data_IF_691027496477
#
_entry.id   IF_691027496477
#
_cell.length_a   1.000
_cell.length_b   1.000
_cell.length_c   1.000
_cell.angle_alpha   90.00
_cell.angle_beta   90.00
_cell.angle_gamma   90.00
#
_symmetry.space_group_name_H-M   'P 1'
#
loop_
_entity.id
_entity.type
_entity.pdbx_description
1 polymer ?
#
# COMPACT_ATOMS: atom_id res chain seq x y z
N UNK A 1 -22.98 23.86 9.78
CA UNK A 1 -21.79 24.35 9.23
C UNK A 1 -20.67 24.00 8.79
N UNK A 2 -20.50 24.45 7.15
CA UNK A 2 -19.09 23.60 6.67
C UNK A 2 -17.93 23.93 6.59
N UNK A 3 -16.91 23.36 7.65
CA UNK A 3 -15.70 24.08 7.75
C UNK A 3 -15.44 24.19 6.18
N UNK A 4 -14.50 25.17 6.98
CA UNK A 4 -13.56 25.89 5.89
C UNK A 4 -12.70 25.03 5.44
N UNK A 5 -12.51 25.50 3.96
CA UNK A 5 -11.25 24.32 3.34
C UNK A 5 -10.11 24.70 3.70
N UNK A 6 -9.68 23.49 4.39
CA UNK A 6 -8.25 24.56 4.61
C UNK A 6 -7.10 24.38 3.40
N UNK A 7 -6.32 25.52 3.37
CA UNK A 7 -5.55 25.92 2.25
C UNK A 7 -4.54 24.54 1.81
N UNK A 8 -4.72 24.71 0.65
CA UNK A 8 -3.32 23.66 0.01
C UNK A 8 -2.15 23.51 0.23
N UNK A 9 -1.61 24.33 0.61
CA UNK A 9 -0.19 24.32 1.02
C UNK A 9 0.25 23.54 2.61
N UNK A 10 -1.32 23.79 3.31
CA UNK A 10 -0.95 23.31 4.60
C UNK A 10 -2.01 21.92 4.59
N UNK A 11 -2.53 21.57 3.76
CA UNK A 11 -3.25 20.16 3.68
C UNK A 11 -1.59 19.15 2.78
N UNK A 12 -0.89 19.82 2.05
CA UNK A 12 0.36 19.17 1.18
C UNK A 12 1.35 19.26 2.50
N UNK A 13 2.07 20.05 3.18
CA UNK A 13 3.01 20.14 4.48
C UNK A 13 1.90 18.88 5.56
N UNK A 14 0.84 18.29 6.10
CA UNK A 14 -0.06 17.58 6.61
C UNK A 14 0.66 16.27 5.84
N UNK A 15 0.24 16.12 4.59
CA UNK A 15 0.59 14.98 3.83
C UNK A 15 1.98 14.51 3.48
N UNK A 16 2.85 15.36 3.45
CA UNK A 16 4.42 14.65 3.32
C UNK A 16 5.45 14.81 4.79
N UNK A 17 4.39 15.25 5.98
CA UNK A 17 5.26 15.19 6.91
C UNK A 17 4.79 13.56 7.67
N UNK A 18 3.68 12.89 6.62
CA UNK A 18 3.31 11.47 7.31
C UNK A 18 4.22 10.51 6.59
N UNK A 19 4.87 9.52 6.98
CA UNK A 19 5.79 8.36 6.43
C UNK A 19 5.30 7.86 5.11
N UNK A 20 3.67 7.37 5.11
CA UNK A 20 3.31 6.89 3.54
C UNK A 20 3.34 8.22 2.63
N UNK A 21 3.39 9.57 3.18
CA UNK A 21 3.67 10.70 2.20
C UNK A 21 5.24 10.74 1.64
N UNK A 22 5.85 10.79 2.73
CA UNK A 22 7.24 10.91 2.02
C UNK A 22 7.81 9.83 1.44
N UNK A 23 7.05 8.29 1.63
CA UNK A 23 7.99 7.16 0.80
C UNK A 23 7.33 7.00 -0.51
N UNK A 24 5.32 7.67 -1.04
CA UNK A 24 5.02 8.21 -1.96
C UNK A 24 6.08 8.81 -2.57
N UNK A 25 6.32 10.23 -2.13
CA UNK A 25 7.38 10.88 -3.00
C UNK A 25 8.55 10.66 -3.63
N UNK A 26 9.40 9.69 -2.58
CA UNK A 26 10.39 9.02 -2.61
C UNK A 26 10.27 8.33 -4.23
N UNK A 27 9.03 7.25 -3.85
CA UNK A 27 8.74 6.42 -4.84
C UNK A 27 8.64 7.05 -6.36
N UNK A 28 7.96 8.55 -6.38
CA UNK A 28 7.77 9.22 -7.72
C UNK A 28 9.03 9.74 -8.20
N UNK A 29 9.99 10.28 -7.00
CA UNK A 29 11.69 10.93 -7.75
C UNK A 29 12.29 9.91 -7.87
N UNK A 30 12.17 8.40 -7.11
CA UNK A 30 12.81 7.26 -8.24
C UNK A 30 12.69 7.27 -9.34
N UNK A 31 11.05 6.93 -9.78
CA UNK A 31 10.56 6.45 -11.29
C UNK A 31 10.93 7.12 -12.12
N UNK A 32 11.12 8.58 -11.66
CA UNK A 32 11.54 9.69 -12.63
C UNK A 32 12.30 9.91 -12.90
N UNK A 33 13.65 9.64 -11.83
CA UNK A 33 15.05 9.38 -12.32
C UNK A 33 15.25 7.89 -13.39
N UNK A 34 14.85 6.81 -13.03
CA UNK A 34 14.61 5.99 -13.78
C UNK A 34 14.32 5.93 -15.15
N UNK A 35 13.01 6.84 -15.24
CA UNK A 35 12.45 7.34 -16.64
C UNK A 35 13.36 8.09 -17.15
N UNK A 36 14.31 9.15 -16.69
CA UNK A 36 15.24 10.18 -17.58
C UNK A 36 16.48 9.45 -18.09
N UNK A 37 16.49 8.02 -17.14
CA UNK A 37 17.90 6.95 -17.37
C UNK A 37 17.13 5.97 -18.58
N UNK A 38 15.65 5.66 -18.88
CA UNK A 38 15.23 4.99 -20.29
C UNK A 38 15.58 6.11 -20.93
N UNK A 39 15.58 6.96 -21.18
CA UNK A 39 15.10 8.18 -22.56
C UNK A 39 16.97 8.78 -22.92
N UNK A 40 17.75 8.16 -22.39
CA UNK A 40 19.28 8.38 -22.47
C UNK A 40 19.93 7.65 -23.02
N UNK A 41 20.29 7.65 -24.21
CA UNK A 41 21.22 6.89 -25.07
C UNK A 41 22.46 5.57 -24.11
N UNK A 42 22.61 4.61 -24.81
CA UNK A 42 23.37 3.85 -23.96
C UNK A 42 24.98 4.54 -23.93
N UNK A 43 25.54 4.77 -22.27
CA UNK A 43 27.00 4.60 -22.36
C UNK A 43 27.20 6.17 -21.87
N UNK A 44 25.58 6.97 -21.68
CA UNK A 44 25.68 8.13 -21.36
C UNK A 44 26.29 8.57 -20.02
N UNK A 45 27.21 8.98 -19.40
CA UNK A 45 27.44 9.65 -18.53
C UNK A 45 26.74 10.13 -17.09
N UNK A 46 25.80 10.79 -17.91
CA UNK A 46 24.77 11.20 -17.39
C UNK A 46 23.40 9.91 -16.20
N UNK A 47 23.68 9.06 -17.44
CA UNK A 47 22.63 8.36 -17.26
C UNK A 47 22.68 7.56 -15.93
N UNK A 48 24.11 6.97 -15.91
CA UNK A 48 24.60 6.51 -14.50
C UNK A 48 24.53 7.47 -13.21
N UNK A 49 24.56 8.69 -13.29
CA UNK A 49 24.22 9.92 -11.90
C UNK A 49 22.70 9.53 -11.73
N UNK A 50 22.04 9.70 -13.19
CA UNK A 50 20.48 9.71 -12.71
C UNK A 50 20.16 8.29 -11.88
N UNK A 51 21.10 7.21 -12.35
CA UNK A 51 20.65 5.90 -12.08
C UNK A 51 21.15 5.53 -10.22
N UNK A 52 22.13 6.09 -10.25
CA UNK A 52 22.72 6.33 -8.50
C UNK A 52 21.58 7.20 -7.58
N UNK A 53 21.06 8.31 -8.12
CA UNK A 53 20.09 8.65 -7.30
C UNK A 53 18.85 8.10 -7.18
N UNK A 54 18.48 7.61 -8.35
CA UNK A 54 17.11 6.86 -8.08
C UNK A 54 17.70 5.48 -7.55
N UNK A 55 18.56 4.93 -7.33
CA UNK A 55 18.85 4.01 -5.78
C UNK A 55 18.99 4.53 -4.95
N UNK A 56 19.38 5.50 -4.79
CA UNK A 56 19.69 6.06 -3.54
C UNK A 56 18.03 6.79 -3.11
N UNK A 57 16.83 6.86 -3.36
CA UNK A 57 15.33 7.30 -3.26
C UNK A 57 14.70 6.16 -3.07
N UNK A 58 15.18 4.58 -3.80
CA UNK A 58 14.97 3.84 -3.84
C UNK A 58 15.10 2.91 -2.62
N UNK A 59 16.40 2.76 -1.75
CA UNK A 59 16.98 2.82 -0.78
C UNK A 59 16.37 3.64 0.56
N UNK A 60 16.11 4.90 0.60
CA UNK A 60 15.37 5.47 1.50
C UNK A 60 13.83 4.87 1.67
N UNK A 61 12.74 4.58 0.41
CA UNK A 61 12.37 3.98 0.87
C UNK A 61 12.33 2.57 1.17
N UNK A 62 13.03 1.46 1.38
CA UNK A 62 13.66 0.10 2.14
C UNK A 62 13.89 0.62 3.21
N UNK A 63 13.99 1.58 4.00
CA UNK A 63 14.17 2.26 5.21
C UNK A 63 12.44 1.96 6.37
N UNK A 64 11.73 3.24 5.14
CA UNK A 64 10.53 3.44 5.79
C UNK A 64 9.79 1.93 5.67
N UNK A 65 9.62 0.38 5.33
CA UNK A 65 9.46 -0.34 4.71
C UNK A 65 10.14 -1.47 5.95
N UNK A 66 11.03 -1.12 6.36
CA UNK A 66 12.05 -2.25 7.27
C UNK A 66 11.36 -3.38 7.95
N UNK A 67 10.15 -2.56 9.06
CA UNK A 67 9.40 -3.42 9.89
C UNK A 67 7.77 -3.92 9.25
N UNK A 68 7.61 -2.96 8.43
CA UNK A 68 6.54 -3.56 7.80
C UNK A 68 5.73 -4.95 7.80
N UNK A 69 6.89 -5.52 7.66
CA UNK A 69 6.80 -7.31 7.52
C UNK A 69 5.95 -7.80 8.48
N UNK A 70 6.58 -7.20 9.93
CA UNK A 70 5.22 -7.50 10.71
C UNK A 70 4.04 -7.38 11.21
N UNK A 71 3.51 -6.30 10.27
CA UNK A 71 2.16 -5.85 10.08
C UNK A 71 1.73 -6.49 9.23
N UNK A 72 2.23 -6.96 7.95
CA UNK A 72 1.73 -8.49 6.87
C UNK A 72 1.48 -9.17 7.24
N UNK A 73 2.41 -9.68 8.28
CA UNK A 73 2.45 -11.10 9.18
C UNK A 73 1.02 -11.13 9.81
N UNK A 74 0.75 -9.68 10.88
CA UNK A 74 -0.29 -9.98 11.92
C UNK A 74 -1.56 -9.80 10.98
N UNK A 75 -1.76 -8.74 9.85
CA UNK A 75 -3.16 -8.68 8.98
C UNK A 75 -3.79 -9.77 8.83
N UNK A 76 -2.42 -10.83 8.38
CA UNK A 76 -2.80 -12.08 7.48
C UNK A 76 -3.32 -12.90 8.66
N UNK A 77 -2.73 -12.91 9.85
CA UNK A 77 -3.20 -13.79 10.98
C UNK A 77 -4.20 -13.54 11.51
N UNK A 78 -4.77 -12.11 11.84
CA UNK A 78 -5.70 -11.61 11.99
C UNK A 78 -7.14 -11.67 11.01
N UNK A 79 -6.70 -12.04 9.75
CA UNK A 79 -7.53 -12.37 8.57
C UNK A 79 -8.18 -14.06 8.57
N UNK A 80 -6.77 -14.91 9.01
CA UNK A 80 -6.77 -16.02 9.37
C UNK A 80 -8.02 -16.55 10.53
N UNK A 81 -7.93 -15.71 11.58
CA UNK A 81 -7.88 -16.52 12.74
C UNK A 81 -9.59 -15.87 13.19
N UNK A 82 -10.15 -15.06 11.60
CA UNK A 82 -11.38 -14.60 11.42
C UNK A 82 -11.35 -13.27 12.40
N UNK A 83 -10.70 -12.38 12.68
CA UNK A 83 -11.12 -11.02 13.04
C UNK A 83 -11.25 -9.99 12.28
N UNK A 84 -11.17 -10.58 11.07
CA UNK A 84 -11.30 -9.11 9.71
C UNK A 84 -12.74 -9.66 9.32
N UNK A 85 -13.71 -9.25 10.01
CA UNK A 85 -15.21 -9.21 9.67
C UNK A 85 -15.72 -9.12 8.14
N UNK A 86 -14.69 -8.16 7.61
CA UNK A 86 -15.21 -7.88 6.39
C UNK A 86 -15.09 -8.44 5.18
N UNK A 87 -14.09 -9.40 5.42
CA UNK A 87 -13.14 -10.12 4.45
C UNK A 87 -14.09 -11.47 5.27
N UNK A 88 -14.32 -12.06 6.17
CA UNK A 88 -14.82 -13.53 6.58
C UNK A 88 -16.13 -13.43 5.63
N UNK A 89 -16.84 -12.43 5.58
CA UNK A 89 -18.06 -12.10 4.92
C UNK A 89 -18.09 -12.62 3.61
N UNK A 90 -17.14 -12.38 2.77
CA UNK A 90 -16.98 -12.73 1.79
C UNK A 90 -16.86 -14.21 1.34
N UNK A 91 -16.80 -15.07 2.37
CA UNK A 91 -16.95 -16.24 2.12
C UNK A 91 -15.02 -16.59 2.45
N UNK A 92 -15.03 -17.99 2.21
CA UNK A 92 -13.11 -18.95 2.91
C UNK A 92 -12.37 -18.55 1.35
N UNK A 93 -13.27 -17.82 0.20
CA UNK A 93 -11.50 -18.38 -0.57
C UNK A 93 -11.63 -16.62 -0.72
N UNK A 94 -12.27 -15.67 -0.41
CA UNK A 94 -11.77 -14.27 -0.44
C UNK A 94 -10.50 -14.17 0.82
N UNK A 95 -10.81 -15.02 2.01
CA UNK A 95 -10.27 -14.89 3.18
C UNK A 95 -8.48 -15.70 2.66
N UNK A 96 -9.23 -16.73 2.11
CA UNK A 96 -7.52 -17.41 1.47
C UNK A 96 -6.51 -16.80 0.70
N UNK A 97 -7.15 -16.14 -0.27
CA UNK A 97 -6.46 -15.18 -0.93
C UNK A 97 -6.55 -13.78 -0.54
N UNK A 98 -6.46 -13.20 0.41
CA UNK A 98 -6.07 -12.31 1.23
C UNK A 98 -5.14 -12.87 2.04
N UNK A 99 -5.01 -13.52 2.81
CA UNK A 99 -3.90 -14.51 3.73
C UNK A 99 -2.99 -14.25 2.90
N UNK A 100 -3.17 -15.16 1.41
CA UNK A 100 -1.87 -15.45 0.66
C UNK A 100 -1.42 -14.24 0.24
N UNK A 101 -2.32 -12.99 -0.43
CA UNK A 101 -1.56 -11.69 -0.86
C UNK A 101 -0.70 -11.12 0.46
N UNK A 102 -1.40 -11.56 1.68
CA UNK A 102 -0.61 -10.82 2.66
C UNK A 102 0.56 -11.42 3.17
N UNK A 103 0.38 -12.77 3.06
CA UNK A 103 1.66 -13.27 3.37
C UNK A 103 2.56 -13.36 2.33
N UNK A 104 2.67 -13.33 1.00
CA UNK A 104 3.23 -12.96 0.36
C UNK A 104 4.62 -11.53 0.09
N UNK A 105 3.42 -10.62 0.80
CA UNK A 105 3.75 -9.20 1.26
C UNK A 105 4.87 -9.06 2.06
N UNK A 106 4.38 -9.66 3.23
CA UNK A 106 5.16 -10.29 4.61
C UNK A 106 6.15 -10.77 4.07
N UNK A 107 6.51 -12.05 3.59
CA UNK A 107 8.17 -12.58 2.99
C UNK A 107 8.35 -11.77 2.36
N UNK A 108 8.02 -11.13 1.40
CA UNK A 108 8.66 -9.95 0.40
C UNK A 108 9.26 -8.97 0.85
N UNK A 109 8.65 -8.21 1.94
CA UNK A 109 9.47 -7.05 3.14
C UNK A 109 10.96 -8.14 3.94
N UNK A 110 10.04 -8.60 4.45
CA UNK A 110 11.52 -9.96 5.12
C UNK A 110 12.24 -9.68 4.73
N UNK A 111 12.18 -10.36 3.35
CA UNK A 111 13.53 -11.09 2.56
C UNK A 111 14.26 -9.24 2.12
N UNK A 112 13.45 -8.59 1.32
CA UNK A 112 14.23 -7.34 1.21
C UNK A 112 15.18 -6.37 2.24
N UNK A 113 14.30 -6.76 3.66
CA UNK A 113 14.74 -6.16 4.84
C UNK A 113 16.76 -7.02 4.95
N UNK A 114 16.45 -8.57 4.77
CA UNK A 114 18.07 -8.94 5.29
C UNK A 114 18.48 -8.49 3.67
N UNK A 115 18.52 -7.81 3.19
CA UNK A 115 19.02 -7.26 1.64
C UNK A 115 19.69 -5.82 1.55
N UNK A 116 19.14 -5.17 3.10
CA UNK A 116 19.65 -3.75 3.13
C UNK A 116 20.93 -3.66 3.70
N UNK A 117 21.71 -4.33 4.57
CA UNK A 117 22.68 -4.47 5.18
C UNK A 117 24.26 -4.23 4.00
N UNK A 118 23.48 -5.14 2.80
CA UNK A 118 24.28 -5.25 1.24
C UNK A 118 24.50 -4.85 0.93
N UNK A 119 22.82 -3.25 0.17
CA UNK A 119 22.70 -2.26 -0.12
C UNK A 119 23.33 -1.06 0.24
N UNK A 120 24.03 -1.17 2.11
CA UNK A 120 24.04 0.08 2.75
C UNK A 120 26.02 -0.02 2.16
N UNK A 121 26.10 -1.17 1.54
CA UNK A 121 28.13 -1.45 1.46
C UNK A 121 28.94 -2.30 2.75
N UNK A 122 27.64 -2.21 3.71
CA UNK A 122 28.66 -2.58 4.72
C UNK A 122 29.31 -4.31 4.95
N UNK A 123 28.43 -5.18 4.23
CA UNK A 123 28.97 -6.19 4.12
C UNK A 123 28.62 -6.77 2.73
N UNK A 124 28.95 -7.32 1.94
CA UNK A 124 28.55 -7.58 0.55
C UNK A 124 28.33 -9.03 0.23
N UNK A 125 27.22 -9.50 0.68
CA UNK A 125 27.17 -11.19 0.18
C UNK A 125 26.28 -11.38 -0.88
N UNK A 126 26.82 -12.85 -1.25
CA UNK A 126 26.65 -13.83 -2.62
C UNK A 126 24.80 -13.71 -2.59
N UNK A 127 24.54 -14.03 -1.43
CA UNK A 127 23.01 -14.02 -1.22
C UNK A 127 22.58 -13.07 -1.20
N UNK A 128 22.72 -11.69 -0.85
CA UNK A 128 21.72 -11.11 -0.74
C UNK A 128 21.06 -10.81 -2.79
N UNK A 129 21.81 -10.85 -3.42
CA UNK A 129 21.41 -10.79 -4.76
C UNK A 129 20.17 -12.19 -5.10
N UNK A 130 20.65 -13.04 -4.24
CA UNK A 130 19.74 -14.14 -4.67
C UNK A 130 18.28 -14.02 -3.93
N UNK A 131 18.16 -13.64 -2.59
CA UNK A 131 17.34 -13.17 -2.04
C UNK A 131 16.48 -11.97 -2.54
N UNK A 132 16.95 -10.66 -2.82
CA UNK A 132 16.30 -10.10 -3.44
C UNK A 132 15.41 -10.39 -4.80
N UNK A 133 16.17 -11.40 -5.43
CA UNK A 133 15.24 -11.91 -6.61
C UNK A 133 14.26 -12.75 -6.07
N UNK A 134 14.23 -13.55 -4.96
CA UNK A 134 13.64 -14.15 -4.66
C UNK A 134 12.62 -13.09 -3.96
N UNK A 135 12.69 -12.13 -3.34
CA UNK A 135 12.02 -10.87 -2.69
C UNK A 135 10.84 -10.73 -4.10
N UNK A 136 11.52 -10.72 -4.85
CA UNK A 136 11.01 -9.77 -6.03
C UNK A 136 9.75 -10.89 -6.71
N UNK A 137 9.93 -12.45 -6.37
CA UNK A 137 8.78 -12.95 -6.77
C UNK A 137 7.60 -13.18 -5.84
N UNK A 138 7.94 -13.11 -4.21
CA UNK A 138 7.23 -13.11 -3.40
C UNK A 138 6.04 -11.68 -3.25
N UNK A 139 6.85 -10.72 -4.01
CA UNK A 139 6.03 -9.52 -4.39
C UNK A 139 5.22 -9.30 -5.84
N UNK A 140 5.83 -10.15 -6.97
CA UNK A 140 4.88 -10.68 -7.57
C UNK A 140 3.89 -11.48 -7.15
N UNK A 141 3.69 -12.28 -6.54
CA UNK A 141 2.70 -13.58 -6.30
C UNK A 141 1.59 -12.54 -4.92
N UNK A 142 2.28 -11.26 -4.12
CA UNK A 142 1.09 -10.53 -3.64
C UNK A 142 0.47 -10.27 -4.39
N UNK A 143 0.89 -9.67 -5.61
CA UNK A 143 -0.07 -8.69 -6.35
C UNK A 143 -0.61 -9.93 -7.20
N UNK A 144 -0.26 -10.48 -7.71
CA UNK A 144 -1.51 -11.58 -8.50
C UNK A 144 -2.49 -12.11 -7.99
N UNK A 145 -2.28 -12.64 -6.19
CA UNK A 145 -3.39 -12.93 -5.30
C UNK A 145 -4.35 -11.53 -5.40
N UNK A 146 -3.60 -10.37 -4.80
CA UNK A 146 -4.88 -9.19 -4.95
C UNK A 146 -5.27 -9.13 -5.95
N UNK A 147 -4.51 -9.23 -7.30
CA UNK A 147 -5.66 -8.81 -8.64
C UNK A 147 -6.63 -9.86 -8.07
N UNK A 148 -6.82 -11.33 -8.36
CA UNK A 148 -7.80 -12.68 -8.40
C UNK A 148 -8.52 -11.79 -7.16
N UNK A 149 -8.04 -11.44 -5.74
CA UNK A 149 -9.13 -11.04 -4.81
C UNK A 149 -10.03 -9.94 -5.41
N UNK A 150 -9.47 -8.98 -6.01
CA UNK A 150 -10.47 -7.67 -6.11
C UNK A 150 -11.08 -8.17 -7.57
N UNK A 151 -10.57 -9.09 -8.64
CA UNK A 151 -11.59 -9.69 -9.71
C UNK A 151 -12.41 -10.76 -9.01
N UNK A 152 -12.71 -11.59 -7.94
CA UNK A 152 -13.10 -12.08 -7.15
C UNK A 152 -14.60 -11.42 -6.51
N UNK A 153 -14.13 -10.29 -5.91
CA UNK A 153 -15.08 -9.02 -5.16
C UNK A 153 -15.99 -8.72 -6.71
N UNK A 154 -15.28 -8.33 -8.05
CA UNK A 154 -16.16 -7.91 -9.02
C UNK A 154 -17.09 -8.90 -9.18
N UNK A 155 -16.70 -10.04 -9.30
CA UNK A 155 -17.51 -10.99 -9.80
C UNK A 155 -18.99 -11.36 -8.34
N UNK A 156 -18.63 -11.22 -7.35
CA UNK A 156 -19.71 -11.43 -6.55
C UNK A 156 -20.49 -10.33 -6.41
N UNK A 157 -19.76 -9.36 -6.39
CA UNK A 157 -21.26 -7.44 -7.10
C UNK A 157 -21.36 -8.09 -8.31
N UNK A 158 -20.99 -8.70 -9.65
CA UNK A 158 -21.80 -8.65 -10.39
C UNK A 158 -22.98 -9.90 -10.75
N UNK A 159 -22.55 -10.92 -9.76
CA UNK A 159 -23.55 -12.07 -9.22
C UNK A 159 -24.54 -11.82 -8.12
N UNK A 160 -24.43 -10.86 -7.76
CA UNK A 160 -25.71 -9.90 -6.66
C UNK A 160 -26.56 -8.86 -7.51
N UNK A 161 -27.66 -9.55 -8.06
CA UNK A 161 -28.53 -9.11 -8.53
C UNK A 161 -29.52 -7.74 -8.22
N UNK A 162 -29.08 -6.66 -8.43
CA UNK A 162 -29.60 -5.73 -7.79
C UNK A 162 -30.85 -5.30 -6.58
N UNK A 163 -30.32 -5.81 -5.26
CA UNK A 163 -31.21 -5.36 -4.55
C UNK A 163 -30.98 -4.11 -3.76
N UNK A 164 -30.56 -3.08 -4.76
CA UNK A 164 -29.64 -1.74 -4.18
C UNK A 164 -30.64 -0.53 -4.29
N UNK A 165 -31.71 -0.49 -4.93
CA UNK A 165 -32.60 0.52 -5.35
C UNK A 165 -33.80 0.76 -4.41
N UNK A 166 -33.98 -0.01 -3.47
CA UNK A 166 -35.33 -0.19 -2.66
C UNK A 166 -35.08 0.63 -0.80
N UNK A 167 -33.84 1.37 -0.76
CA UNK A 167 -33.49 1.73 0.76
C UNK A 167 -33.09 3.53 0.02
N UNK A 168 -34.36 3.92 0.01
CA UNK A 168 -34.12 5.41 0.57
C UNK A 168 -34.32 5.67 2.18
N UNK A 169 -34.38 7.45 1.75
CA UNK A 169 -33.25 7.53 3.06
C UNK A 169 -33.96 8.18 4.19
N UNK A 170 -33.45 7.09 5.51
CA UNK A 170 -34.32 8.20 7.34
C UNK A 170 -34.27 6.69 7.72
N UNK A 171 -34.53 5.86 8.56
CA UNK A 171 -34.05 7.30 10.20
C UNK A 171 -33.10 6.68 10.97
N UNK A 172 -32.36 7.52 12.04
CA UNK A 172 -31.77 7.67 12.83
C UNK A 172 -32.50 6.86 14.00
N UNK A 173 -32.56 5.69 14.82
CA UNK A 173 -32.63 5.73 16.13
C UNK A 173 -32.34 6.80 17.12
N UNK A 174 -33.72 7.84 17.12
CA UNK A 174 -33.29 8.44 18.37
C UNK A 174 -33.35 8.05 19.80
N UNK A 175 -32.19 7.93 20.79
CA UNK A 175 -32.10 7.76 21.62
C UNK A 175 -31.85 9.28 22.87
N UNK A 176 -33.00 9.76 23.04
CA UNK A 176 -32.95 10.46 24.23
C UNK A 176 -33.38 9.98 25.73
N UNK A 177 -32.97 10.09 26.66
CA UNK A 177 -33.37 9.88 27.89
C UNK A 177 -31.92 9.60 29.12
N UNK A 178 -31.11 10.49 29.53
CA UNK A 178 -31.13 11.28 30.23
C UNK A 178 -31.33 10.26 31.69
N UNK A 179 -30.66 9.91 32.99
CA UNK A 179 -29.25 10.63 33.67
C UNK A 179 -29.31 9.78 34.87
N UNK A 180 -28.33 9.96 35.96
CA UNK A 180 -26.44 10.71 36.64
C UNK A 180 -26.29 9.38 37.10
N UNK A 181 -24.87 10.19 37.95
CA UNK A 181 -24.11 9.52 38.97
C UNK A 181 -23.33 8.70 39.22
N UNK A 182 -22.11 8.42 39.72
CA UNK A 182 -21.07 9.66 39.98
C UNK A 182 -19.32 9.23 40.09
N UNK A 183 -18.58 10.12 39.85
CA UNK A 183 -17.41 10.64 39.99
C UNK A 183 -16.28 9.27 41.28
N UNK A 184 -15.24 9.01 40.49
CA UNK A 184 -13.67 9.22 41.11
C UNK A 184 -12.42 9.14 40.29
N UNK A 185 -11.66 10.39 40.56
CA UNK A 185 -10.89 10.12 40.19
C UNK A 185 -9.63 9.57 40.10
N UNK A 186 -8.58 9.05 39.47
CA UNK A 186 -6.75 9.52 39.92
C UNK A 186 -6.22 9.64 38.47
N UNK A 187 -5.67 10.41 37.97
CA UNK A 187 -4.68 10.63 37.52
C UNK A 187 -3.50 9.77 37.46
N UNK A 188 -2.61 9.06 36.64
CA UNK A 188 -1.19 9.56 35.90
C UNK A 188 -1.06 9.42 34.74
N UNK A 189 -0.62 10.03 34.22
CA UNK A 189 0.48 10.67 33.29
C UNK A 189 1.63 8.87 32.69
N UNK A 190 1.03 9.38 31.53
CA UNK A 190 2.73 8.71 30.43
C UNK A 190 2.13 8.26 29.30
N UNK A 191 3.45 9.14 28.38
CA UNK A 191 3.52 8.64 26.76
C UNK A 191 2.78 7.60 25.66
N UNK A 192 2.73 8.55 25.34
CA UNK A 192 3.29 7.64 23.92
C UNK A 192 2.88 6.41 23.25
N UNK A 193 2.09 6.37 21.94
CA UNK A 193 2.50 5.90 20.46
C UNK A 193 1.21 6.35 19.62
N UNK A 194 1.65 7.07 18.90
CA UNK A 194 0.40 7.24 17.67
C UNK A 194 0.91 6.17 16.96
N UNK A 195 -0.32 5.70 16.94
CA UNK A 195 -0.39 4.21 15.82
C UNK A 195 -0.11 4.44 14.58
N UNK A 196 0.73 4.62 14.24
CA UNK A 196 0.97 4.98 12.31
C UNK A 196 0.95 3.53 12.08
N UNK A 197 -0.73 3.21 12.00
CA UNK A 197 -1.04 2.05 10.97
C UNK A 197 -0.31 1.44 9.84
N UNK A 198 0.15 0.48 9.80
CA UNK A 198 0.84 0.26 8.27
C UNK A 198 -0.32 -0.03 7.08
N UNK A 199 0.10 0.20 6.02
CA UNK A 199 -0.96 0.68 5.28
C UNK A 199 -1.01 -1.34 4.60
N UNK A 200 -1.96 -1.60 5.09
CA UNK A 200 -2.68 -2.71 4.79
C UNK A 200 -3.94 -1.93 4.63
N UNK A 201 -4.59 -1.43 3.27
CA UNK A 201 -6.05 -1.41 3.20
C UNK A 201 -6.94 -2.46 4.04
N UNK A 202 -7.16 -2.62 5.04
CA UNK A 202 -8.21 -3.26 5.66
C UNK A 202 -9.52 -2.66 5.16
N UNK A 203 -10.13 -3.32 4.11
CA UNK A 203 -11.26 -3.49 3.56
C UNK A 203 -11.91 -3.00 4.35
N UNK A 204 -12.93 -1.78 4.19
CA UNK A 204 -14.22 -1.65 4.82
C UNK A 204 -15.24 -2.21 4.05
N UNK A 205 -16.22 -3.20 4.40
CA UNK A 205 -17.53 -3.73 3.83
C UNK A 205 -18.06 -2.79 2.38
N UNK A 206 -18.13 -3.92 1.19
CA UNK A 206 -18.07 -3.88 0.28
C UNK A 206 -17.09 -1.92 -0.75
N UNK A 207 -15.96 -2.58 -1.37
CA UNK A 207 -15.22 -1.46 -2.47
C UNK A 207 -16.23 -0.75 -3.29
N UNK A 208 -16.61 0.37 -3.47
CA UNK A 208 -17.02 1.17 -4.27
C UNK A 208 -16.55 0.20 -6.01
N UNK A 209 -16.86 0.29 -6.60
CA UNK A 209 -16.65 -0.58 -8.21
C UNK A 209 -15.17 0.16 -8.57
N UNK A 210 -15.43 1.65 -8.31
CA UNK A 210 -14.62 2.49 -9.22
C UNK A 210 -13.10 2.09 -8.33
N UNK A 211 -13.29 2.04 -6.73
CA UNK A 211 -11.81 1.26 -6.19
C UNK A 211 -11.26 0.52 -6.44
N UNK A 212 -12.54 -0.82 -7.14
CA UNK A 212 -11.94 -2.12 -7.07
C UNK A 212 -11.18 -2.04 -8.58
N UNK A 213 -11.72 -1.09 -9.58
CA UNK A 213 -10.99 -1.00 -10.96
C UNK A 213 -9.64 -0.23 -10.47
N UNK A 214 -9.75 0.71 -9.71
CA UNK A 214 -8.59 1.60 -9.84
C UNK A 214 -7.22 0.60 -9.08
N UNK A 215 -7.64 -0.38 -7.88
CA UNK A 215 -6.62 -0.96 -7.45
C UNK A 215 -6.48 -2.23 -8.37
N UNK A 216 -7.23 -2.66 -9.18
CA UNK A 216 -6.93 -3.19 -10.30
C UNK A 216 -5.74 -2.81 -11.12
N UNK A 217 -6.23 -1.77 -11.48
CA UNK A 217 -5.06 -0.44 -12.29
C UNK A 217 -3.83 -0.88 -11.38
N UNK A 218 -3.87 -0.13 -10.07
CA UNK A 218 -2.82 -0.08 -9.47
C UNK A 218 -1.60 -1.33 -9.26
N UNK A 219 -2.60 -2.19 -9.36
CA UNK A 219 -1.67 -3.56 -9.10
C UNK A 219 -1.33 -4.56 -10.65
N UNK A 220 -2.19 -4.16 -11.34
CA UNK A 220 -1.38 -4.16 -13.00
C UNK A 220 -0.02 -3.65 -13.33
N UNK A 221 -0.14 -2.27 -13.02
CA UNK A 221 0.87 -1.32 -13.53
C UNK A 221 1.98 -1.81 -12.60
N UNK A 222 1.84 -2.00 -11.20
CA UNK A 222 3.03 -2.61 -10.27
C UNK A 222 3.38 -3.88 -10.12
N UNK A 223 2.81 -4.83 -11.51
CA UNK A 223 3.19 -6.11 -11.40
C UNK A 223 4.74 -6.05 -12.59
N UNK A 224 4.25 -5.06 -13.87
CA UNK A 224 5.14 -5.04 -14.74
C UNK A 224 7.11 -4.93 -13.72
N UNK A 225 7.03 -4.46 -12.19
CA UNK A 225 8.21 -3.92 -11.98
C UNK A 225 8.97 -4.99 -11.31
N UNK A 226 8.53 -6.37 -10.15
CA UNK A 226 9.13 -7.44 -10.31
C UNK A 226 8.97 -8.24 -11.50
N UNK A 227 7.77 -7.91 -12.29
CA UNK A 227 7.88 -9.09 -12.81
C UNK A 227 9.30 -9.17 -14.22
N UNK A 228 9.42 -7.78 -14.76
CA UNK A 228 10.48 -7.49 -15.06
C UNK A 228 12.43 -7.17 -14.19
N UNK A 229 12.44 -7.20 -12.97
CA UNK A 229 13.19 -7.73 -12.38
C UNK A 229 13.67 -9.55 -12.30
N UNK A 230 12.39 -10.23 -12.27
CA UNK A 230 12.48 -11.35 -12.43
C UNK A 230 12.69 -12.27 -13.60
N UNK A 231 12.19 -11.16 -14.84
CA UNK A 231 12.32 -12.13 -16.41
C UNK A 231 11.27 -13.05 -17.01
N UNK A 232 10.36 -12.26 -16.00
CA UNK A 232 9.14 -13.17 -16.60
C UNK A 232 8.20 -12.38 -17.72
N UNK A 233 8.79 -11.14 -17.67
CA UNK A 233 8.08 -10.07 -18.34
C UNK A 233 9.00 -9.15 -19.14
N UNK A 234 8.68 -9.21 -20.23
CA UNK A 234 9.74 -8.99 -21.32
C UNK A 234 9.05 -7.30 -21.52
N UNK A 235 9.73 -6.31 -21.37
CA UNK A 235 9.14 -4.92 -21.31
C UNK A 235 9.79 -3.61 -21.78
N UNK A 236 9.80 -2.49 -22.23
CA UNK A 236 10.93 -1.71 -22.45
C UNK A 236 10.51 -0.79 -20.53
N UNK A 237 12.15 -0.36 -20.44
CA UNK A 237 12.43 0.37 -18.92
C UNK A 237 11.30 1.83 -19.22
N UNK A 238 10.97 2.13 -20.71
CA UNK A 238 9.99 3.65 -20.57
C UNK A 238 8.70 3.36 -19.82
N UNK A 239 7.79 2.03 -20.59
CA UNK A 239 6.74 1.42 -20.06
C UNK A 239 6.97 1.32 -18.30
N UNK A 240 8.06 0.70 -17.98
CA UNK A 240 7.71 0.06 -16.16
C UNK A 240 7.83 1.44 -16.28
N UNK A 241 8.51 2.03 -15.97
CA UNK A 241 8.64 3.05 -15.30
C UNK A 241 7.46 4.47 -15.22
N UNK A 242 6.83 4.54 -16.56
CA UNK A 242 5.48 5.08 -16.81
C UNK A 242 4.49 4.51 -15.75
N UNK A 243 4.54 3.34 -16.11
CA UNK A 243 3.24 2.44 -14.72
C UNK A 243 3.67 2.44 -13.38
N UNK A 244 5.04 2.61 -13.16
CA UNK A 244 5.14 2.96 -11.99
C UNK A 244 5.06 4.11 -11.22
N UNK A 245 4.94 5.54 -12.17
CA UNK A 245 4.58 7.08 -11.86
C UNK A 245 3.03 6.45 -11.99
N UNK A 246 2.27 6.12 -12.47
CA UNK A 246 0.77 5.75 -12.75
C UNK A 246 0.44 5.51 -11.61
N UNK A 247 0.93 4.30 -11.35
CA UNK A 247 0.41 3.69 -9.95
C UNK A 247 0.83 4.35 -8.82
N UNK A 248 2.00 5.39 -8.30
CA UNK A 248 2.42 5.86 -7.07
C UNK A 248 1.75 7.45 -7.35
N UNK A 249 1.00 7.90 -8.07
CA UNK A 249 0.18 9.17 -8.49
C UNK A 249 -1.41 8.41 -7.96
N UNK A 250 -1.63 7.29 -8.48
CA UNK A 250 -2.80 6.55 -7.84
C UNK A 250 -3.27 6.35 -6.24
N UNK A 251 -2.20 5.83 -5.69
CA UNK A 251 -1.75 5.30 -4.45
C UNK A 251 -1.67 6.83 -3.84
N UNK A 252 -0.87 7.82 -4.31
CA UNK A 252 -0.73 8.92 -3.81
C UNK A 252 -2.00 9.83 -3.50
N UNK A 253 -3.00 9.59 -4.29
CA UNK A 253 -3.82 9.95 -4.19
C UNK A 253 -5.11 9.33 -3.04
N UNK A 254 -5.22 8.41 -2.90
CA UNK A 254 -5.98 7.23 -1.92
C UNK A 254 -4.95 7.29 -0.68
N UNK A 255 -4.05 7.63 -0.74
CA UNK A 255 -3.23 8.22 0.70
C UNK A 255 -3.58 9.41 1.16
N UNK A 256 -3.61 10.32 0.43
CA UNK A 256 -4.04 11.92 0.44
C UNK A 256 -5.43 11.69 1.39
N UNK A 257 -6.36 11.84 0.51
CA UNK A 257 -7.72 11.19 1.12
C UNK A 257 -7.96 10.71 2.00
N UNK A 258 -7.01 9.87 2.89
CA UNK A 258 -7.21 9.18 3.77
C UNK A 258 -6.52 9.87 4.82
N UNK A 259 -5.80 10.64 4.78
CA UNK A 259 -4.67 11.40 5.88
C UNK A 259 -5.73 13.00 5.79
N UNK A 260 -6.19 13.40 4.73
CA UNK A 260 -7.01 14.74 5.14
C UNK A 260 -8.71 14.38 6.18
N UNK A 261 -9.08 13.00 6.00
CA UNK A 261 -9.86 12.47 6.81
C UNK A 261 -9.62 12.28 8.17
N UNK A 262 -8.58 11.94 8.46
CA UNK A 262 -8.27 11.67 9.83
C UNK A 262 -7.48 13.30 10.64
N UNK A 263 -8.33 14.36 10.12
CA UNK A 263 -8.05 15.60 10.58
C UNK A 263 -9.19 16.40 10.85
#
# INVERSE_FOLDING_TARGET
MSTPKRPFALQFAHYMNTAPGIENALRLLQAVCQLVVAWKPVGNKEAWRWKGVGNQFALGRRYFRYFQFITYFGNAWDTLIGQNETINRRGRTAVAIEVCSLSSYGCYLWLEAFTIPDSLGFHSTKWSRMALIEANKFWFYALLFSIIGNIWQLFQLYLEPNERQSRGPTRQPTNKYSKPKSKRSNGSTANGSAKTKPQSQAHKAGYPYSTLVRNLTIHGCDLLIPGTIVGWIEVSPVLVNSAMILSTVLVGRDRWTKTQQNI
#
